data_IF_548850014605
#
_entry.id   IF_548850014605
#
_cell.length_a   1.000
_cell.length_b   1.000
_cell.length_c   1.000
_cell.angle_alpha   90.00
_cell.angle_beta   90.00
_cell.angle_gamma   90.00
#
_symmetry.space_group_name_H-M   'P 1'
#
loop_
_entity.id
_entity.type
_entity.pdbx_description
1 polymer ?
#
# COMPACT_ATOMS: atom_id res chain seq x y z
N UNK A 1 -16.43 11.89 7.07
CA UNK A 1 -15.61 10.00 6.23
C UNK A 1 -16.05 9.05 6.74
N UNK A 2 -17.58 8.78 7.22
CA UNK A 2 -18.43 7.59 7.26
C UNK A 2 -18.10 7.13 8.70
N UNK A 3 -16.92 6.51 9.09
CA UNK A 3 -16.54 6.05 10.36
C UNK A 3 -16.78 7.39 11.38
N UNK A 4 -16.95 6.47 12.28
CA UNK A 4 -17.54 6.69 13.97
C UNK A 4 -16.39 6.60 14.46
N UNK A 5 -15.37 6.18 14.46
CA UNK A 5 -13.79 6.74 15.41
C UNK A 5 -13.03 7.00 14.00
N UNK A 6 -11.79 7.81 14.18
CA UNK A 6 -10.93 7.73 13.90
C UNK A 6 -9.78 8.49 14.17
N UNK A 7 -8.43 7.52 13.99
CA UNK A 7 -7.13 7.58 14.57
C UNK A 7 -6.03 7.67 13.47
N UNK A 8 -5.31 8.26 13.19
CA UNK A 8 -4.36 8.43 12.21
C UNK A 8 -3.69 9.91 12.35
N UNK A 9 -2.90 9.94 11.32
CA UNK A 9 -1.78 11.09 10.54
C UNK A 9 -2.10 11.45 9.63
N UNK A 10 -1.55 12.90 8.99
CA UNK A 10 -2.28 13.40 7.48
C UNK A 10 -2.14 13.23 6.42
N UNK A 11 -1.20 12.28 6.20
CA UNK A 11 -0.36 12.03 4.92
C UNK A 11 0.11 10.69 5.08
N UNK A 12 1.74 10.34 4.89
CA UNK A 12 2.73 9.51 5.24
C UNK A 12 3.81 9.69 6.19
N UNK A 13 4.28 8.80 6.80
CA UNK A 13 5.70 9.06 8.11
C UNK A 13 6.97 9.77 7.14
N UNK A 14 6.84 9.83 5.89
CA UNK A 14 7.69 11.07 5.36
C UNK A 14 7.40 12.25 5.06
N UNK A 15 5.83 12.98 5.51
CA UNK A 15 5.80 14.07 4.96
C UNK A 15 5.31 14.57 6.35
N UNK A 16 5.82 15.92 6.71
CA UNK A 16 4.50 16.83 7.50
C UNK A 16 3.22 16.90 7.64
N UNK A 17 2.27 17.52 8.62
CA UNK A 17 2.77 17.29 10.05
C UNK A 17 3.03 15.50 10.61
N UNK A 18 3.97 16.17 11.18
CA UNK A 18 4.35 14.67 11.63
C UNK A 18 3.60 14.76 12.95
N UNK A 19 2.31 14.67 13.47
CA UNK A 19 1.68 14.44 14.44
C UNK A 19 0.27 13.38 14.27
N UNK A 20 -0.09 13.12 15.57
CA UNK A 20 -1.45 12.31 15.09
C UNK A 20 -2.91 12.62 15.48
N UNK A 21 -3.89 12.31 14.74
CA UNK A 21 -4.87 13.29 14.42
C UNK A 21 -6.24 12.19 15.15
N UNK A 22 -7.23 12.50 16.39
CA UNK A 22 -7.91 11.25 16.81
C UNK A 22 -9.55 12.21 16.40
N UNK A 23 -10.04 11.64 15.74
CA UNK A 23 -11.11 11.85 15.59
C UNK A 23 -11.35 13.68 14.92
N UNK A 24 -11.19 14.70 14.68
CA UNK A 24 -11.07 16.18 14.53
C UNK A 24 -10.32 16.78 15.18
N UNK A 25 -9.28 16.19 16.39
CA UNK A 25 -8.16 16.65 17.40
C UNK A 25 -6.68 16.54 16.87
N UNK A 26 -5.95 17.47 17.04
CA UNK A 26 -4.30 17.08 17.37
C UNK A 26 -4.18 16.84 18.51
N UNK A 27 -3.98 15.22 18.18
CA UNK A 27 -3.45 14.97 19.69
C UNK A 27 -1.94 15.47 20.11
N UNK A 28 -2.32 16.18 21.78
CA UNK A 28 -1.37 16.81 22.41
C UNK A 28 -0.84 17.96 21.90
N UNK A 29 -1.59 19.09 20.96
CA UNK A 29 -1.80 20.05 20.87
C UNK A 29 -1.92 21.25 21.28
N UNK A 30 -0.72 21.94 22.01
CA UNK A 30 -0.94 23.54 22.91
C UNK A 30 -1.23 24.59 22.26
N UNK A 31 -2.76 25.38 22.81
CA UNK A 31 -2.75 26.40 22.47
C UNK A 31 -1.74 27.62 21.96
N UNK A 32 -0.68 27.53 22.78
CA UNK A 32 0.68 28.26 22.79
C UNK A 32 1.50 27.96 22.03
N UNK A 33 1.33 26.53 21.11
CA UNK A 33 2.38 25.97 20.08
C UNK A 33 1.83 25.66 19.34
N UNK A 34 1.01 26.74 17.91
CA UNK A 34 0.66 26.00 17.21
C UNK A 34 1.06 25.65 15.52
N UNK A 35 0.40 24.81 15.11
CA UNK A 35 1.86 23.97 14.11
C UNK A 35 0.91 24.79 12.64
N UNK A 36 1.89 24.89 11.52
CA UNK A 36 1.97 25.72 10.35
C UNK A 36 2.40 24.56 9.66
N UNK A 37 2.20 24.52 8.39
CA UNK A 37 2.93 23.57 7.26
C UNK A 37 2.48 24.55 6.15
N UNK A 38 3.59 24.48 4.96
CA UNK A 38 4.01 24.57 3.66
C UNK A 38 4.81 22.88 3.22
N UNK A 39 4.18 22.82 1.39
CA UNK A 39 4.72 21.90 0.73
C UNK A 39 5.33 23.18 -0.10
N UNK A 40 5.47 24.31 -0.34
CA UNK A 40 6.19 25.32 -1.44
C UNK A 40 7.39 25.71 -0.68
N UNK A 41 7.06 26.74 0.43
CA UNK A 41 8.15 27.54 0.68
C UNK A 41 8.53 26.97 2.12
N UNK A 42 9.83 27.48 2.53
CA UNK A 42 10.70 27.22 3.63
C UNK A 42 9.71 28.23 4.79
N UNK A 43 9.15 27.63 5.61
CA UNK A 43 8.59 28.37 7.18
C UNK A 43 9.37 28.26 8.44
N UNK A 44 8.91 29.17 9.41
CA UNK A 44 10.06 29.06 10.73
C UNK A 44 11.23 28.95 10.69
N UNK A 45 11.60 28.42 11.59
CA UNK A 45 13.28 28.31 11.75
C UNK A 45 13.78 26.45 12.15
N UNK A 46 13.11 25.58 11.66
CA UNK A 46 13.38 24.27 11.91
C UNK A 46 14.48 23.81 10.79
N UNK A 47 14.95 23.12 11.34
CA UNK A 47 16.28 22.57 10.24
C UNK A 47 15.64 21.78 9.01
N UNK A 48 16.78 22.02 8.28
CA UNK A 48 16.11 21.14 7.23
C UNK A 48 17.57 20.11 6.81
N UNK A 49 16.90 19.25 6.16
CA UNK A 49 17.70 17.86 5.59
C UNK A 49 18.70 18.88 4.92
N UNK A 50 18.17 19.35 3.67
CA UNK A 50 18.81 20.23 3.16
C UNK A 50 20.46 21.11 3.36
N UNK A 51 19.98 21.77 4.28
CA UNK A 51 21.00 23.26 4.79
C UNK A 51 21.81 21.97 6.48
N UNK A 52 20.99 20.98 6.94
CA UNK A 52 21.88 20.70 7.98
C UNK A 52 22.00 18.69 7.82
N UNK A 53 22.55 18.20 6.54
CA UNK A 53 22.65 16.77 6.95
C UNK A 53 23.22 16.24 7.54
N UNK A 54 24.10 17.13 8.34
CA UNK A 54 24.71 15.99 9.21
C UNK A 54 23.75 16.20 10.78
N UNK A 55 22.67 16.79 10.65
CA UNK A 55 21.48 15.69 11.84
C UNK A 55 20.50 14.87 11.48
N UNK A 56 20.82 14.41 9.87
CA UNK A 56 19.96 13.42 9.52
C UNK A 56 20.24 12.22 10.19
N UNK A 57 19.54 10.96 10.78
CA UNK A 57 19.95 10.06 10.87
C UNK A 57 19.83 8.74 10.11
N UNK A 58 19.05 9.00 8.90
CA UNK A 58 18.95 8.27 7.53
C UNK A 58 19.16 9.94 6.41
N UNK A 59 20.05 9.30 5.44
CA UNK A 59 20.27 10.01 4.55
C UNK A 59 19.08 9.88 3.65
N UNK A 60 18.32 11.15 3.24
CA UNK A 60 17.85 11.41 2.47
C UNK A 60 17.63 11.76 0.95
N UNK A 61 16.82 11.36 0.23
CA UNK A 61 16.79 11.15 -1.26
C UNK A 61 16.43 12.28 -1.57
N UNK A 62 17.23 13.57 -2.29
CA UNK A 62 17.56 15.02 -1.97
C UNK A 62 16.21 15.33 -3.62
N UNK A 63 16.39 14.16 -4.37
CA UNK A 63 15.72 14.45 -5.75
C UNK A 63 14.09 14.28 -5.47
N UNK A 64 13.68 13.78 -4.48
CA UNK A 64 12.32 13.04 -4.15
C UNK A 64 11.89 14.54 -2.96
N UNK A 65 12.23 15.06 -2.57
CA UNK A 65 12.24 16.11 -1.54
C UNK A 65 12.03 16.04 -0.15
N UNK A 66 12.98 14.57 0.68
CA UNK A 66 12.62 13.95 1.48
C UNK A 66 13.97 14.57 2.40
N UNK A 67 14.24 15.80 2.07
CA UNK A 67 15.39 16.66 2.33
C UNK A 67 14.94 18.16 3.52
N UNK A 68 13.77 18.43 3.71
CA UNK A 68 12.84 19.30 4.28
C UNK A 68 12.93 19.52 5.99
N UNK A 69 11.79 19.80 6.17
CA UNK A 69 11.99 19.82 7.77
C UNK A 69 12.70 18.52 8.37
N UNK A 70 13.72 18.54 9.16
CA UNK A 70 13.80 17.53 10.35
C UNK A 70 13.20 17.11 11.38
N UNK A 71 12.51 15.98 11.57
CA UNK A 71 11.52 15.97 12.63
C UNK A 71 12.43 14.51 13.08
N UNK A 72 12.66 14.35 14.40
CA UNK A 72 13.49 13.22 14.67
C UNK A 72 14.36 12.95 13.92
N UNK A 73 15.03 13.61 13.75
CA UNK A 73 16.40 13.45 13.09
C UNK A 73 16.01 12.86 11.43
N UNK A 74 15.05 12.66 11.20
CA UNK A 74 14.33 12.32 9.89
C UNK A 74 13.98 13.63 9.11
N UNK A 75 14.58 13.37 7.59
CA UNK A 75 13.89 14.84 6.51
C UNK A 75 12.92 14.66 6.41
N UNK A 76 12.08 15.83 5.98
CA UNK A 76 10.18 15.30 5.44
C UNK A 76 10.12 15.51 4.10
N UNK A 77 8.99 15.54 3.18
CA UNK A 77 8.34 16.17 2.57
C UNK A 77 7.58 17.11 2.98
N UNK A 78 8.04 18.66 2.78
CA UNK A 78 7.28 19.87 3.27
C UNK A 78 8.01 20.44 4.49
N UNK A 79 7.10 21.39 4.47
CA UNK A 79 8.29 22.45 5.52
C UNK A 79 6.92 22.41 6.97
N UNK A 80 7.78 22.40 8.51
CA UNK A 80 5.95 22.45 9.54
C UNK A 80 6.95 23.07 10.81
N UNK A 81 6.55 24.02 11.39
CA UNK A 81 6.70 24.72 12.44
C UNK A 81 6.00 24.73 13.75
N UNK A 82 6.06 25.04 14.68
CA UNK A 82 5.20 24.33 15.91
C UNK A 82 4.92 22.94 16.18
N UNK A 83 3.82 22.56 17.04
CA UNK A 83 3.36 21.41 17.67
C UNK A 83 4.58 20.67 18.08
N UNK A 84 5.28 21.17 19.03
CA UNK A 84 6.41 20.11 19.32
C UNK A 84 6.28 19.06 20.19
N UNK A 85 5.10 19.42 21.02
CA UNK A 85 4.53 18.45 22.60
C UNK A 85 3.51 17.36 21.59
N UNK A 86 3.01 17.80 20.18
CA UNK A 86 2.44 16.97 19.55
C UNK A 86 2.92 15.77 18.00
N UNK A 87 4.60 16.39 18.00
CA UNK A 87 5.06 15.26 17.26
C UNK A 87 5.18 14.13 17.66
N UNK A 88 4.66 13.21 16.83
CA UNK A 88 5.35 11.68 17.04
C UNK A 88 7.02 11.32 16.99
N UNK A 89 6.89 9.80 17.83
CA UNK A 89 8.13 9.24 17.78
C UNK A 89 8.07 8.54 16.92
N UNK A 90 8.98 8.50 15.68
CA UNK A 90 8.92 7.26 14.66
C UNK A 90 8.72 5.49 15.31
N UNK A 91 9.70 5.12 15.77
CA UNK A 91 10.14 4.12 16.59
C UNK A 91 8.38 3.51 17.13
N UNK A 92 7.52 4.72 17.81
CA UNK A 92 6.63 4.58 18.47
C UNK A 92 5.32 4.21 17.68
N UNK A 93 5.32 4.64 16.48
CA UNK A 93 4.16 3.91 15.61
C UNK A 93 3.36 2.97 15.21
N UNK A 94 4.06 2.06 15.62
CA UNK A 94 3.86 0.51 15.30
C UNK A 94 3.01 0.30 16.72
N UNK A 95 3.46 0.97 18.04
CA UNK A 95 2.77 -0.04 19.25
C UNK A 95 1.65 1.63 19.60
N UNK A 96 1.81 2.55 19.44
CA UNK A 96 0.32 4.02 19.25
C UNK A 96 -0.72 2.84 18.59
N UNK A 97 -0.10 3.02 16.90
CA UNK A 97 -1.60 2.12 16.05
C UNK A 97 -2.31 0.99 16.82
N UNK A 98 -1.61 -0.27 17.62
CA UNK A 98 -1.45 -1.13 17.71
C UNK A 98 -2.40 -1.26 18.60
N UNK A 99 -2.15 -0.22 20.19
CA UNK A 99 -2.79 -0.10 21.17
C UNK A 99 -4.31 1.12 20.62
N UNK A 100 -4.10 1.50 20.23
CA UNK A 100 -5.53 2.31 19.36
C UNK A 100 -6.26 1.18 19.15
N UNK A 101 -6.25 0.15 18.03
CA UNK A 101 -6.47 -0.53 17.32
C UNK A 101 -7.08 -1.92 18.78
N UNK A 102 -6.20 -2.18 19.16
CA UNK A 102 -6.85 -3.16 20.17
C UNK A 102 -8.07 -2.54 21.71
N UNK A 103 -7.46 -1.06 21.47
CA UNK A 103 -8.57 -0.35 22.50
C UNK A 103 -10.07 -0.49 21.75
N UNK A 104 -9.98 -0.15 20.38
CA UNK A 104 -11.16 0.24 19.65
C UNK A 104 -11.81 -1.33 19.55
N UNK A 105 -11.07 -2.53 19.65
CA UNK A 105 -11.97 -3.62 19.25
C UNK A 105 -12.43 -4.17 20.89
N UNK A 106 -11.85 -3.85 22.26
CA UNK A 106 -12.67 -3.60 23.12
C UNK A 106 -13.40 -2.81 23.57
N UNK A 107 -13.90 -1.71 23.16
CA UNK A 107 -14.71 -0.22 23.19
C UNK A 107 -16.15 -1.22 22.64
N UNK A 108 -15.75 -1.64 21.70
CA UNK A 108 -17.06 -2.45 20.78
C UNK A 108 -17.34 -3.94 20.55
N UNK A 109 -16.99 -4.82 21.70
CA UNK A 109 -17.08 -6.09 21.55
C UNK A 109 -18.77 -6.52 21.49
N UNK A 110 -19.73 -5.40 21.90
CA UNK A 110 -20.86 -5.88 21.75
C UNK A 110 -21.71 -5.50 20.63
N UNK A 111 -21.01 -4.64 20.19
CA UNK A 111 -21.55 -4.50 18.88
C UNK A 111 -20.27 -4.88 17.62
N UNK A 112 -21.48 -5.04 16.58
CA UNK A 112 -20.80 -5.43 15.10
C UNK A 112 -19.83 -4.45 15.00
N UNK A 113 -18.44 -4.37 14.43
CA UNK A 113 -17.75 -3.76 14.20
C UNK A 113 -16.92 -3.26 12.78
N UNK A 114 -16.25 -2.58 12.06
CA UNK A 114 -15.03 -2.72 10.95
C UNK A 114 -13.94 -1.51 11.45
N UNK A 115 -13.16 -2.48 11.19
CA UNK A 115 -12.02 -1.85 11.78
C UNK A 115 -11.02 -1.78 10.35
N UNK A 116 -10.84 -0.49 9.85
CA UNK A 116 -9.72 0.07 8.89
C UNK A 116 -8.69 0.18 9.37
N UNK A 117 -7.60 -0.74 9.61
CA UNK A 117 -6.66 -0.56 10.03
C UNK A 117 -5.28 -0.42 8.75
N UNK A 118 -4.72 1.08 8.68
CA UNK A 118 -3.81 1.01 7.80
C UNK A 118 -2.63 1.21 7.97
N UNK A 119 -1.51 0.36 7.68
CA UNK A 119 -0.05 0.17 8.90
C UNK A 119 0.91 0.90 7.96
N UNK A 120 1.57 1.58 9.12
CA UNK A 120 2.91 2.45 8.42
C UNK A 120 4.01 1.66 7.50
N UNK A 121 3.65 0.04 8.32
CA UNK A 121 4.84 -0.50 8.06
C UNK A 121 4.98 -1.29 6.71
N UNK A 122 5.28 -0.86 5.63
CA UNK A 122 6.55 -1.31 5.78
C UNK A 122 7.55 0.06 4.51
N UNK A 123 6.61 1.15 4.65
CA UNK A 123 6.86 2.34 4.19
C UNK A 123 8.07 3.06 4.66
N UNK A 124 9.16 3.87 4.08
CA UNK A 124 9.90 4.74 4.56
C UNK A 124 9.29 6.00 5.11
N UNK A 125 10.00 6.44 5.57
CA UNK A 125 10.96 6.40 6.57
C UNK A 125 11.26 4.78 7.19
N UNK A 126 12.12 3.84 7.16
CA UNK A 126 12.25 2.52 8.29
C UNK A 126 12.62 2.81 9.70
N UNK A 127 11.79 2.69 10.14
CA UNK A 127 12.23 3.66 11.76
C UNK A 127 11.51 2.25 12.91
N UNK A 128 12.03 1.10 12.72
CA UNK A 128 11.24 -0.16 13.42
C UNK A 128 11.46 0.30 14.84
N UNK A 129 10.81 0.33 16.14
CA UNK A 129 10.78 0.04 17.47
C UNK A 129 11.75 -0.84 18.19
N UNK A 130 12.49 0.17 19.21
CA UNK A 130 13.33 -0.45 19.73
C UNK A 130 13.26 -2.03 19.78
N UNK A 131 12.56 -2.70 20.15
CA UNK A 131 12.07 -4.52 20.24
C UNK A 131 12.46 -5.26 19.16
N UNK A 132 12.25 -4.45 18.13
CA UNK A 132 13.07 -5.07 16.47
C UNK A 132 14.32 -4.79 16.41
N UNK A 133 14.89 -3.76 16.43
CA UNK A 133 16.66 -3.63 16.21
C UNK A 133 17.18 -4.88 16.43
N UNK A 134 17.97 -5.14 14.97
CA UNK A 134 19.09 -6.60 14.92
C UNK A 134 18.24 -7.69 14.58
N UNK A 135 16.79 -7.88 14.51
CA UNK A 135 15.90 -8.76 14.44
C UNK A 135 15.94 -9.81 12.72
N UNK A 136 16.69 -8.80 12.04
CA UNK A 136 17.20 -9.42 10.69
C UNK A 136 17.77 -8.74 9.39
N UNK A 137 18.38 -9.86 9.12
CA UNK A 137 19.77 -9.31 8.28
C UNK A 137 19.55 -8.48 7.33
N UNK A 138 18.44 -8.62 6.78
CA UNK A 138 18.11 -7.45 5.83
C UNK A 138 17.88 -5.53 6.11
N UNK A 139 18.51 -5.70 7.59
CA UNK A 139 18.26 -4.32 8.35
C UNK A 139 16.87 -3.64 8.85
N UNK A 140 17.27 -2.62 8.44
CA UNK A 140 15.69 -1.31 8.57
C UNK A 140 14.65 -2.01 7.89
N UNK A 141 14.62 -2.58 6.74
CA UNK A 141 13.41 -2.93 5.82
C UNK A 141 12.80 -4.33 6.49
N UNK A 142 14.30 -5.27 6.70
CA UNK A 142 13.33 -7.05 7.36
C UNK A 142 12.86 -6.66 8.79
N UNK A 143 13.56 -5.18 9.68
CA UNK A 143 13.13 -4.78 11.20
C UNK A 143 11.68 -4.73 10.79
N UNK A 144 11.29 -3.89 9.98
CA UNK A 144 10.23 -3.16 9.74
C UNK A 144 9.01 -4.27 9.52
N UNK A 145 9.52 -5.65 8.19
CA UNK A 145 8.98 -6.67 8.70
C UNK A 145 8.11 -7.68 9.43
N UNK A 146 9.24 -7.74 10.19
CA UNK A 146 9.28 -8.29 11.78
C UNK A 146 7.88 -7.47 12.81
N UNK A 147 8.01 -6.20 12.45
CA UNK A 147 7.24 -5.65 13.26
C UNK A 147 5.71 -5.50 12.44
N UNK A 148 5.70 -5.63 11.39
CA UNK A 148 4.73 -5.83 10.73
C UNK A 148 3.47 -7.08 11.20
N UNK A 149 4.44 -8.62 10.95
CA UNK A 149 3.73 -9.57 11.46
C UNK A 149 3.59 -9.23 12.78
N UNK A 150 4.45 -8.86 13.97
CA UNK A 150 4.08 -8.76 15.32
C UNK A 150 2.76 -7.71 14.85
N UNK A 151 2.86 -6.82 15.00
CA UNK A 151 1.34 -5.67 14.73
C UNK A 151 0.25 -7.13 14.80
N UNK A 152 -0.08 -7.52 13.15
CA UNK A 152 -0.92 -8.45 13.22
C UNK A 152 -0.92 -9.36 13.94
N UNK A 153 0.22 -10.06 14.86
CA UNK A 153 0.01 -10.83 15.92
C UNK A 153 -0.93 -10.77 16.71
N UNK A 154 -0.49 -9.42 17.45
CA UNK A 154 -0.74 -8.27 18.36
C UNK A 154 -2.49 -8.17 18.28
N UNK A 155 -3.06 -8.12 17.34
CA UNK A 155 -3.70 -7.69 16.98
C UNK A 155 -4.84 -9.53 16.94
N UNK A 156 -4.35 -10.06 16.35
CA UNK A 156 -4.71 -11.79 16.20
C UNK A 156 -4.71 -12.39 17.92
N UNK A 157 -3.97 -11.92 18.76
CA UNK A 157 -3.98 -12.89 19.90
C UNK A 157 -5.29 -11.73 21.12
N UNK A 158 -5.52 -10.70 20.31
CA UNK A 158 -6.39 -9.78 20.85
C UNK A 158 -7.89 -10.09 20.67
N UNK A 159 -8.36 -10.71 19.52
CA UNK A 159 -9.41 -11.25 19.67
C UNK A 159 -9.17 -12.53 19.95
N UNK A 160 -8.53 -13.20 20.09
CA UNK A 160 -7.90 -14.29 21.00
C UNK A 160 -8.63 -14.91 22.55
N UNK A 161 -8.19 -13.28 23.19
CA UNK A 161 -8.59 -13.44 24.18
C UNK A 161 -9.47 -12.82 24.61
N UNK A 162 -10.28 -12.00 23.58
CA UNK A 162 -11.61 -11.89 23.58
C UNK A 162 -12.52 -12.74 23.58
N UNK A 163 -12.06 -13.75 22.82
CA UNK A 163 -12.83 -14.87 22.32
C UNK A 163 -14.11 -14.76 21.04
N UNK A 164 -13.41 -13.59 20.57
CA UNK A 164 -14.01 -13.27 19.01
C UNK A 164 -13.57 -13.69 17.71
N UNK A 165 -12.10 -14.13 17.73
CA UNK A 165 -11.86 -14.58 16.61
C UNK A 165 -12.23 -15.34 15.96
N UNK A 166 -13.35 -16.77 16.18
CA UNK A 166 -13.81 -17.22 15.56
C UNK A 166 -14.96 -16.61 14.92
N UNK A 167 -15.49 -15.10 15.38
CA UNK A 167 -16.21 -14.31 14.86
C UNK A 167 -15.94 -12.99 13.78
N UNK A 168 -15.06 -13.29 13.40
CA UNK A 168 -14.11 -11.52 13.41
C UNK A 168 -13.61 -12.78 11.81
N UNK A 169 -13.79 -11.65 10.57
CA UNK A 169 -13.24 -11.82 9.27
C UNK A 169 -11.78 -10.87 9.41
N UNK A 170 -10.66 -11.21 9.03
CA UNK A 170 -9.32 -10.25 9.06
C UNK A 170 -9.14 -10.39 7.62
N UNK A 171 -9.27 -9.21 7.18
CA UNK A 171 -8.55 -9.62 5.76
C UNK A 171 -6.84 -8.50 6.04
N UNK A 172 -5.53 -9.55 4.96
CA UNK A 172 -4.64 -8.68 4.89
C UNK A 172 -4.04 -8.55 3.61
N UNK A 173 -3.96 -7.27 3.07
CA UNK A 173 -3.75 -6.70 1.98
C UNK A 173 -2.66 -5.83 2.12
N UNK A 174 -2.28 -5.11 0.96
CA UNK A 174 -1.36 -4.15 0.53
C UNK A 174 -2.27 -3.39 -0.13
N UNK A 175 -1.59 -2.58 -0.35
CA UNK A 175 -1.58 -0.85 -1.85
C UNK A 175 -1.24 -1.15 -3.29
N UNK A 176 0.13 -1.68 -3.01
CA UNK A 176 0.98 -1.94 -4.00
C UNK A 176 2.09 -2.68 -3.59
N UNK A 177 2.73 -2.82 -4.77
CA UNK A 177 4.28 -3.91 -5.21
C UNK A 177 5.40 -3.20 -3.91
N UNK A 178 6.30 -4.05 -3.96
CA UNK A 178 7.54 -3.79 -3.20
C UNK A 178 8.47 -1.98 -3.79
N UNK A 179 8.83 -1.57 -3.29
CA UNK A 179 9.88 -0.62 -3.58
C UNK A 179 11.51 -1.03 -2.14
N UNK A 180 12.62 -0.81 -2.65
CA UNK A 180 13.40 -1.07 -2.04
C UNK A 180 13.96 0.41 -1.71
N UNK A 181 14.14 0.98 -2.68
CA UNK A 181 14.43 2.64 -2.37
C UNK A 181 13.77 3.54 -2.90
N UNK A 182 13.13 3.98 -1.66
CA UNK A 182 12.03 4.98 -1.81
C UNK A 182 12.12 6.63 -0.27
N UNK A 183 12.77 6.98 -1.26
CA UNK A 183 12.47 8.44 -0.12
C UNK A 183 14.05 9.10 0.52
N UNK A 184 14.89 7.68 0.96
CA UNK A 184 15.86 7.42 1.74
C UNK A 184 16.52 6.19 1.59
N UNK A 185 18.24 6.43 1.72
CA UNK A 185 18.79 5.27 1.78
C UNK A 185 19.11 4.78 3.18
N UNK A 186 18.90 3.54 3.06
CA UNK A 186 18.54 2.63 3.98
C UNK A 186 19.30 0.97 4.12
N UNK A 187 19.92 0.99 2.74
CA UNK A 187 21.00 -0.27 2.19
C UNK A 187 19.85 -1.45 1.85
N UNK A 188 18.72 -0.74 1.95
CA UNK A 188 17.22 -2.08 1.35
C UNK A 188 17.85 -3.08 0.03
N UNK A 189 18.26 -1.98 -0.73
CA UNK A 189 18.39 -2.83 -2.54
C UNK A 189 19.88 -3.55 -1.90
N UNK A 190 21.43 -2.77 -1.51
CA UNK A 190 21.95 -3.93 -0.89
C UNK A 190 21.82 -4.93 -0.29
N UNK A 191 21.21 -4.60 1.01
CA UNK A 191 21.01 -5.70 1.82
C UNK A 191 20.40 -7.09 1.41
N UNK A 192 18.78 -6.19 0.21
CA UNK A 192 18.71 -7.50 -0.56
C UNK A 192 19.34 -8.97 -1.84
N UNK A 193 20.13 -7.64 -2.30
CA UNK A 193 20.86 -8.60 -3.08
C UNK A 193 21.75 -9.38 -1.97
N UNK A 194 22.89 -8.71 -0.83
CA UNK A 194 23.16 -9.87 -0.47
C UNK A 194 22.80 -11.11 0.09
N UNK A 195 21.94 -10.68 0.89
CA UNK A 195 20.97 -12.13 1.62
C UNK A 195 20.01 -12.38 -0.05
N UNK A 196 19.92 -12.58 -1.18
CA UNK A 196 19.49 -12.99 -1.90
C UNK A 196 17.41 -13.03 -1.71
N UNK A 197 17.67 -11.96 -0.89
CA UNK A 197 15.57 -11.50 -1.12
C UNK A 197 15.15 -11.12 -2.08
N UNK A 198 13.76 -11.46 -2.78
CA UNK A 198 13.45 -11.02 -4.06
C UNK A 198 11.93 -10.52 -2.79
N UNK A 199 11.64 -9.54 -2.96
CA UNK A 199 10.48 -8.88 -1.92
C UNK A 199 9.04 -9.01 -3.14
N UNK A 200 8.93 -9.32 -4.46
CA UNK A 200 8.63 -9.66 -5.01
C UNK A 200 8.04 -11.49 -5.69
N UNK A 201 9.22 -12.27 -5.01
CA UNK A 201 9.30 -13.16 -5.38
C UNK A 201 9.72 -13.38 -6.98
N UNK A 202 9.56 -14.01 -7.65
CA UNK A 202 9.73 -14.24 -9.47
C UNK A 202 9.33 -13.10 -10.19
N UNK A 203 8.26 -12.58 -10.16
CA UNK A 203 7.68 -10.92 -10.93
C UNK A 203 8.26 -10.02 -10.68
N UNK A 204 8.72 -9.58 -11.72
CA UNK A 204 9.44 -8.14 -12.11
C UNK A 204 8.56 -6.98 -11.73
N UNK A 205 9.50 -6.15 -11.50
CA UNK A 205 8.56 -4.35 -11.18
C UNK A 205 9.18 -4.24 -9.88
N UNK A 206 7.64 -3.41 -9.61
CA UNK A 206 7.52 -2.87 -8.11
C UNK A 206 6.76 -2.07 -8.09
N UNK A 207 6.39 -0.99 -6.96
CA UNK A 207 5.72 0.04 -6.69
C UNK A 207 6.10 1.17 -8.26
N UNK A 208 4.72 1.40 -8.55
CA UNK A 208 5.02 2.50 -9.75
C UNK A 208 4.62 1.88 -11.24
N UNK A 209 4.95 0.22 -11.25
CA UNK A 209 5.02 -0.16 -12.45
C UNK A 209 3.59 -1.24 -12.33
N UNK A 210 3.86 -1.01 -14.28
CA UNK A 210 2.38 -1.72 -14.61
C UNK A 210 2.62 -3.84 -14.81
N UNK A 211 3.49 -3.99 -14.09
CA UNK A 211 3.86 -5.29 -14.51
C UNK A 211 3.69 -5.92 -12.86
N UNK A 212 3.76 -7.11 -13.48
CA UNK A 212 2.87 -8.15 -11.54
C UNK A 212 3.51 -7.85 -10.92
N UNK A 213 4.70 -7.23 -10.48
CA UNK A 213 5.03 -6.78 -9.14
C UNK A 213 4.59 -5.43 -8.34
N UNK A 214 4.06 -4.80 -9.70
CA UNK A 214 3.49 -3.64 -9.19
C UNK A 214 2.06 -3.46 -8.91
N UNK A 215 1.69 -4.35 -9.49
CA UNK A 215 0.20 -4.42 -9.27
C UNK A 215 -0.29 -5.86 -8.50
N UNK A 216 0.45 -7.18 -8.72
CA UNK A 216 -0.34 -7.83 -7.44
C UNK A 216 0.23 -7.79 -6.49
N UNK A 217 -0.84 -8.08 -5.55
CA UNK A 217 -0.54 -8.05 -4.52
C UNK A 217 -0.97 -9.01 -3.78
N UNK A 218 -0.66 -9.52 -1.75
CA UNK A 218 -0.73 -10.54 -1.66
C UNK A 218 -2.17 -10.46 -0.91
N UNK A 219 -2.86 -11.05 -0.75
CA UNK A 219 -4.23 -11.30 -0.34
C UNK A 219 -4.32 -12.33 0.77
N UNK A 220 -4.54 -12.26 2.14
CA UNK A 220 -4.39 -13.53 3.45
C UNK A 220 -6.14 -12.76 3.63
N UNK A 221 -7.28 -14.09 3.75
CA UNK A 221 -8.30 -13.82 4.84
C UNK A 221 -8.66 -14.66 5.61
N UNK A 222 -8.75 -14.56 6.81
CA UNK A 222 -8.43 -15.41 7.94
C UNK A 222 -10.16 -15.10 8.41
N UNK A 223 -11.06 -16.31 8.55
CA UNK A 223 -12.29 -16.22 9.70
C UNK A 223 -12.60 -17.87 9.67
N UNK A 224 -12.13 -18.17 10.90
CA UNK A 224 -11.68 -19.65 11.28
C UNK A 224 -13.19 -20.55 11.14
N UNK A 225 -14.49 -20.00 11.49
CA UNK A 225 -15.68 -20.32 11.61
C UNK A 225 -16.37 -20.64 10.24
N UNK A 226 -15.52 -19.65 9.31
CA UNK A 226 -16.19 -19.91 8.14
C UNK A 226 -15.90 -19.72 6.85
N UNK A 227 -14.24 -19.85 7.30
CA UNK A 227 -13.29 -20.02 6.02
C UNK A 227 -12.33 -21.22 6.09
N UNK A 228 -12.52 -22.64 5.19
CA UNK A 228 -11.45 -23.10 5.47
C UNK A 228 -9.82 -22.86 4.86
N UNK A 229 -8.63 -23.47 5.38
CA UNK A 229 -7.38 -23.53 4.75
C UNK A 229 -7.59 -23.74 3.65
N UNK A 230 -6.82 -22.76 2.62
CA UNK A 230 -6.39 -23.17 1.13
C UNK A 230 -5.95 -22.20 0.34
N UNK A 231 -5.84 -22.00 -0.48
CA UNK A 231 -5.53 -21.13 -1.43
C UNK A 231 -6.13 -21.00 -2.53
N UNK A 232 -6.45 -19.85 -2.95
CA UNK A 232 -7.82 -19.52 -4.36
C UNK A 232 -6.64 -18.46 -5.19
N UNK A 233 -6.86 -18.86 -6.51
CA UNK A 233 -6.48 -18.49 -7.66
C UNK A 233 -7.52 -17.33 -8.23
N UNK A 234 -8.16 -17.29 -7.99
CA UNK A 234 -9.27 -16.26 -8.39
C UNK A 234 -8.70 -15.14 -8.97
N UNK A 235 -8.98 -14.67 -9.76
CA UNK A 235 -8.90 -13.00 -10.02
C UNK A 235 -10.07 -11.86 -9.45
N UNK A 236 -9.11 -10.81 -8.69
CA UNK A 236 -10.22 -10.17 -8.13
C UNK A 236 -9.13 -9.20 -8.02
N UNK A 237 -10.36 -8.26 -7.21
CA UNK A 237 -9.77 -6.70 -7.51
C UNK A 237 -9.53 -5.73 -5.77
N UNK A 238 -9.00 -5.29 -5.40
CA UNK A 238 -9.69 -4.27 -4.20
C UNK A 238 -11.17 -3.66 -4.04
N UNK A 239 -11.14 -3.33 -5.36
CA UNK A 239 -12.43 -2.50 -5.61
C UNK A 239 -13.79 -3.22 -5.36
N UNK A 240 -13.39 -4.72 -5.59
CA UNK A 240 -14.58 -5.76 -5.15
C UNK A 240 -14.95 -5.73 -3.51
N UNK A 241 -14.39 -5.31 -2.78
CA UNK A 241 -14.51 -5.46 -1.44
C UNK A 241 -16.10 -4.26 -1.23
N UNK A 242 -16.41 -3.66 -2.04
CA UNK A 242 -17.35 -2.34 -1.88
C UNK A 242 -18.66 -3.18 -1.90
N UNK A 243 -18.80 -3.72 -3.06
CA UNK A 243 -20.05 -4.45 -3.62
C UNK A 243 -20.45 -5.61 -2.50
N UNK A 244 -18.94 -6.25 -2.93
CA UNK A 244 -19.07 -7.65 -1.76
C UNK A 244 -19.78 -7.75 -0.21
N UNK A 245 -18.94 -5.96 -0.01
CA UNK A 245 -19.61 -5.97 1.75
C UNK A 245 -21.08 -5.43 1.49
N UNK A 246 -21.53 -4.50 0.67
CA UNK A 246 -22.44 -4.03 0.24
C UNK A 246 -23.82 -5.55 0.14
N UNK A 247 -23.37 -6.48 -0.48
CA UNK A 247 -24.00 -7.56 -0.55
C UNK A 247 -24.34 -8.31 0.71
N UNK A 248 -23.22 -8.64 1.52
CA UNK A 248 -23.08 -9.40 2.85
C UNK A 248 -24.04 -8.54 3.63
N UNK A 249 -24.23 -7.12 3.70
CA UNK A 249 -25.05 -6.18 4.47
C UNK A 249 -26.19 -6.11 4.14
N UNK A 250 -26.35 -6.52 2.68
CA UNK A 250 -28.00 -6.42 2.38
C UNK A 250 -28.63 -4.54 1.78
N UNK A 251 -27.40 -4.15 1.60
CA UNK A 251 -27.22 -2.90 1.34
C UNK A 251 -27.21 -2.65 0.08
N UNK A 252 -27.68 -1.74 -0.74
CA UNK A 252 -27.51 -1.46 -2.35
C UNK A 252 -26.29 -0.65 -2.40
N UNK A 253 -25.88 -0.61 -3.89
CA UNK A 253 -25.04 0.56 -4.30
C UNK A 253 -25.51 0.94 -5.44
N UNK A 254 -25.41 2.32 -4.99
CA UNK A 254 -26.05 2.52 -6.70
C UNK A 254 -24.89 2.30 -8.29
N UNK A 255 -25.50 2.57 -9.63
CA UNK A 255 -24.47 2.18 -10.09
C UNK A 255 -23.58 3.33 -10.69
N UNK A 256 -23.72 4.60 -10.16
CA UNK A 256 -22.73 5.80 -10.75
C UNK A 256 -21.71 5.52 -9.56
N UNK A 257 -21.78 4.74 -8.19
CA UNK A 257 -21.41 4.70 -7.36
C UNK A 257 -19.83 3.13 -7.57
N UNK A 258 -19.19 3.17 -6.81
CA UNK A 258 -18.20 1.95 -6.92
C UNK A 258 -17.95 1.08 -8.51
N UNK A 259 -18.33 1.83 -9.22
CA UNK A 259 -18.78 1.83 -10.82
C UNK A 259 -17.81 0.43 -10.97
N UNK A 260 -16.42 0.28 -10.74
CA UNK A 260 -15.70 -0.81 -11.25
C UNK A 260 -15.55 -1.24 -10.29
N UNK A 261 -16.50 -2.11 -8.89
CA UNK A 261 -16.61 -2.82 -8.00
C UNK A 261 -17.70 -3.77 -8.97
N UNK A 262 -16.70 -5.06 -8.67
CA UNK A 262 -17.58 -6.47 -8.95
C UNK A 262 -18.06 -7.22 -7.81
N UNK A 263 -19.16 -7.83 -7.03
CA UNK A 263 -19.67 -8.78 -5.68
C UNK A 263 -19.19 -9.73 -6.11
N UNK A 264 -18.00 -10.33 -4.99
CA UNK A 264 -17.22 -11.43 -5.20
C UNK A 264 -16.84 -12.05 -3.42
N UNK A 265 -18.07 -11.89 -2.61
CA UNK A 265 -18.38 -12.25 -1.24
C UNK A 265 -18.20 -14.17 -1.49
N UNK A 266 -18.64 -14.58 -2.20
CA UNK A 266 -18.27 -15.49 -2.38
C UNK A 266 -16.77 -16.64 -2.63
N UNK A 267 -16.45 -15.60 -3.37
CA UNK A 267 -14.69 -15.64 -3.29
C UNK A 267 -13.72 -15.27 -2.04
N UNK A 268 -14.47 -14.20 -1.51
CA UNK A 268 -13.86 -13.93 -0.14
C UNK A 268 -14.00 -14.72 0.84
N UNK A 269 -15.64 -15.67 1.32
CA UNK A 269 -15.76 -16.66 1.86
C UNK A 269 -15.08 -18.54 1.04
N UNK A 270 -14.32 -18.06 0.49
CA UNK A 270 -13.43 -19.58 0.05
C UNK A 270 -14.80 -20.23 -0.95
N UNK A 271 -16.11 -19.85 -1.02
CA UNK A 271 -16.87 -20.52 -1.49
C UNK A 271 -17.09 -20.57 -3.20
N UNK A 272 -16.68 -19.90 -3.90
CA UNK A 272 -16.15 -19.95 -5.08
C UNK A 272 -14.75 -19.68 -5.68
N UNK A 273 -14.87 -20.27 -7.09
CA UNK A 273 -13.47 -20.13 -7.94
C UNK A 273 -14.08 -19.30 -9.02
N UNK A 274 -14.67 -18.55 -9.55
CA UNK A 274 -15.17 -18.42 -10.54
C UNK A 274 -15.29 -16.48 -9.88
N UNK A 275 -13.90 -15.98 -10.52
CA UNK A 275 -13.54 -14.23 -9.98
C UNK A 275 -14.17 -13.09 -11.29
N UNK A 276 -13.30 -12.10 -11.27
CA UNK A 276 -13.98 -11.57 -12.44
C UNK A 276 -13.02 -11.69 -13.97
N UNK A 277 -13.75 -11.68 -14.91
CA UNK A 277 -13.43 -11.66 -16.03
C UNK A 277 -12.06 -11.47 -16.57
N UNK A 278 -12.14 -9.92 -16.31
CA UNK A 278 -11.21 -8.58 -16.40
C UNK A 278 -10.45 -7.78 -15.56
N UNK A 279 -9.08 -7.48 -15.13
CA UNK A 279 -8.75 -6.58 -14.48
C UNK A 279 -8.20 -5.45 -15.57
N UNK A 280 -8.68 -4.36 -15.52
CA UNK A 280 -7.64 -3.16 -16.11
C UNK A 280 -6.59 -3.01 -14.52
N UNK A 281 -5.29 -2.40 -15.10
CA UNK A 281 -4.23 -1.97 -14.36
C UNK A 281 -3.94 -0.80 -15.15
N UNK A 282 -3.41 -0.01 -14.05
CA UNK A 282 -2.72 1.26 -14.04
C UNK A 282 -1.47 1.68 -13.27
N UNK A 283 -0.11 1.86 -14.11
CA UNK A 283 1.07 2.44 -13.09
C UNK A 283 1.15 3.42 -14.58
N UNK A 284 3.24 3.44 -15.03
CA UNK A 284 3.38 4.34 -15.79
C UNK A 284 2.27 4.05 -17.27
N UNK A 285 1.88 2.75 -17.32
CA UNK A 285 0.72 2.58 -18.50
C UNK A 285 -0.33 1.64 -17.99
N UNK A 286 -0.79 1.65 -19.16
CA UNK A 286 -2.54 0.33 -18.92
C UNK A 286 -2.03 -0.88 -19.29
N UNK A 287 -2.57 -1.79 -18.56
CA UNK A 287 -2.56 -3.44 -18.94
C UNK A 287 -3.85 -3.96 -19.06
N UNK A 288 -4.23 -5.06 -19.53
CA UNK A 288 -5.55 -5.47 -19.12
C UNK A 288 -5.09 -6.97 -19.26
N UNK A 289 -6.06 -7.50 -18.07
CA UNK A 289 -5.67 -8.91 -17.42
C UNK A 289 -7.05 -9.97 -18.04
N UNK A 290 -7.10 -10.37 -18.74
CA UNK A 290 -8.19 -11.74 -18.95
C UNK A 290 -7.74 -13.16 -18.63
N UNK A 291 -8.14 -13.28 -18.03
CA UNK A 291 -8.02 -14.66 -17.41
C UNK A 291 -6.70 -14.87 -17.04
N UNK A 292 -6.04 -15.86 -17.84
CA UNK A 292 -4.21 -16.29 -17.22
C UNK A 292 -3.95 -15.04 -18.41
N UNK A 293 -4.01 -14.11 -19.29
CA UNK A 293 -3.12 -13.59 -20.69
C UNK A 293 -3.61 -12.05 -20.04
N UNK A 294 -1.88 -11.71 -20.32
CA UNK A 294 -1.84 -10.02 -19.87
C UNK A 294 -1.36 -9.31 -20.64
N UNK A 295 -2.14 -8.52 -21.43
CA UNK A 295 -1.59 -7.18 -22.46
C UNK A 295 -1.16 -6.02 -22.05
N UNK A 296 0.01 -5.46 -22.01
CA UNK A 296 0.41 -3.97 -22.05
C UNK A 296 0.75 -2.88 -22.93
N UNK A 297 0.00 -1.89 -22.83
CA UNK A 297 -0.39 -1.36 -23.88
C UNK A 297 1.02 -0.32 -23.98
N UNK A 298 1.64 0.07 -25.41
CA UNK A 298 2.81 0.64 -25.92
C UNK A 298 2.78 2.17 -25.13
N UNK A 299 3.78 2.11 -24.47
CA UNK A 299 3.38 3.58 -23.73
C UNK A 299 5.26 4.25 -23.84
N UNK A 300 5.84 5.56 -23.91
CA UNK A 300 6.50 6.53 -23.91
C UNK A 300 6.98 6.29 -22.51
N UNK A 301 8.53 6.35 -21.93
CA UNK A 301 8.64 6.64 -20.78
C UNK A 301 9.98 5.74 -20.16
N UNK A 302 10.72 6.06 -19.12
CA UNK A 302 11.91 5.06 -18.38
C UNK A 302 11.26 3.69 -18.31
N UNK A 303 12.19 2.51 -19.33
CA UNK A 303 11.97 1.31 -18.80
C UNK A 303 12.35 1.35 -16.93
N UNK A 304 13.20 1.91 -16.83
CA UNK A 304 13.76 1.52 -15.34
C UNK A 304 13.26 3.42 -14.56
N UNK A 305 12.96 2.93 -13.70
CA UNK A 305 12.01 4.39 -12.84
C UNK A 305 13.48 4.86 -11.79
N UNK A 306 13.99 6.12 -12.22
CA UNK A 306 14.81 6.49 -11.56
C UNK A 306 14.77 7.54 -10.31
N UNK A 307 15.17 7.64 -9.37
CA UNK A 307 16.32 7.04 -9.08
C UNK A 307 15.97 5.70 -8.04
N UNK A 308 14.61 5.00 -8.01
CA UNK A 308 13.60 4.33 -7.35
C UNK A 308 14.64 2.62 -8.01
N UNK A 309 15.24 2.40 -9.20
CA UNK A 309 15.84 1.36 -9.64
C UNK A 309 14.44 0.48 -9.76
N UNK A 310 13.34 0.67 -10.27
CA UNK A 310 12.04 -0.07 -10.58
C UNK A 310 11.67 -0.21 -12.16
N UNK A 311 11.75 -1.28 -12.06
CA UNK A 311 10.95 -1.46 -14.01
C UNK A 311 10.13 -0.99 -13.91
N UNK A 312 9.60 -0.39 -14.89
CA UNK A 312 8.10 0.31 -15.34
C UNK A 312 7.15 -0.29 -15.65
N UNK A 313 7.90 -1.47 -17.00
CA UNK A 313 7.00 -2.01 -17.65
C UNK A 313 6.60 -1.10 -18.95
N UNK A 314 7.13 0.22 -19.00
CA UNK A 314 7.01 0.69 -20.33
C UNK A 314 7.72 0.22 -21.56
N UNK A 315 7.14 0.04 -22.59
CA UNK A 315 8.09 -0.50 -23.92
C UNK A 315 7.04 0.58 -24.80
N UNK A 316 8.01 0.69 -26.16
CA UNK A 316 7.29 1.26 -27.52
C UNK A 316 6.72 0.47 -28.09
N UNK A 317 6.78 -0.92 -28.01
CA UNK A 317 5.98 -2.01 -28.50
C UNK A 317 4.89 -2.67 -27.76
N UNK A 318 4.20 -3.13 -28.08
CA UNK A 318 2.84 -4.00 -27.32
C UNK A 318 3.81 -5.05 -26.43
N UNK A 319 3.21 -5.64 -25.47
CA UNK A 319 3.26 -6.67 -24.63
C UNK A 319 2.11 -7.62 -24.24
N UNK A 320 2.83 -8.59 -24.41
CA UNK A 320 1.48 -9.88 -24.28
C UNK A 320 2.11 -11.33 -23.43
N UNK A 321 1.38 -11.31 -22.07
CA UNK A 321 1.83 -12.32 -21.57
C UNK A 321 1.09 -13.65 -20.93
N UNK A 322 1.68 -14.52 -21.01
CA UNK A 322 0.70 -16.10 -19.78
C UNK A 322 1.14 -15.88 -18.75
N UNK A 323 0.48 -15.24 -17.87
CA UNK A 323 0.84 -15.34 -16.11
C UNK A 323 0.78 -16.66 -15.82
N UNK A 324 -0.18 -17.44 -16.25
CA UNK A 324 0.18 -18.59 -15.60
C UNK A 324 1.26 -19.55 -16.15
N UNK A 325 2.17 -19.34 -17.14
CA UNK A 325 3.11 -20.20 -17.49
C UNK A 325 4.66 -19.01 -17.17
N UNK A 326 4.50 -17.86 -17.31
CA UNK A 326 5.48 -16.77 -17.56
C UNK A 326 5.07 -15.79 -16.21
N UNK A 327 4.94 -15.83 -14.81
CA UNK A 327 4.35 -14.79 -14.00
C UNK A 327 5.87 -13.96 -13.86
N UNK A 328 6.74 -14.12 -14.55
CA UNK A 328 7.86 -13.04 -14.29
C UNK A 328 7.83 -11.74 -15.68
N UNK A 329 6.55 -12.45 -16.50
CA UNK A 329 6.21 -11.32 -17.92
C UNK A 329 7.95 -11.41 -18.14
N UNK A 330 8.64 -12.23 -18.49
CA UNK A 330 9.64 -12.61 -19.29
C UNK A 330 9.75 -12.96 -20.80
N UNK A 331 8.85 -13.59 -21.69
CA UNK A 331 8.62 -13.74 -22.82
C UNK A 331 7.56 -12.98 -23.52
N UNK A 332 7.68 -12.31 -24.35
CA UNK A 332 6.49 -11.26 -25.12
C UNK A 332 6.39 -12.00 -26.29
N UNK A 333 4.91 -12.70 -25.84
CA UNK A 333 4.04 -13.14 -27.13
C UNK A 333 3.82 -12.68 -28.24
N UNK A 334 3.60 -11.34 -28.12
CA UNK A 334 2.96 -10.29 -29.20
C UNK A 334 2.42 -11.27 -30.59
N UNK A 335 4.23 -11.25 -31.03
CA UNK A 335 4.33 -12.03 -32.18
C UNK A 335 3.55 -13.67 -32.52
N UNK A 336 3.66 -14.27 -31.34
CA UNK A 336 3.38 -15.77 -31.77
C UNK A 336 1.35 -15.78 -31.38
N UNK A 337 0.87 -14.99 -30.93
CA UNK A 337 -0.64 -14.65 -30.86
C UNK A 337 -1.27 -13.79 -30.31
N UNK A 338 -0.63 -12.83 -32.46
CA UNK A 338 -1.32 -11.70 -32.92
C UNK A 338 -3.14 -11.11 -33.14
N UNK A 339 -3.83 -12.38 -33.02
CA UNK A 339 -5.56 -12.11 -32.51
C UNK A 339 -5.65 -12.02 -31.39
N UNK A 340 -5.09 -12.60 -30.27
CA UNK A 340 -5.32 -12.26 -28.75
C UNK A 340 -4.58 -10.77 -28.57
N UNK A 341 -3.36 -10.28 -28.93
CA UNK A 341 -3.10 -8.93 -28.57
C UNK A 341 -4.55 -7.62 -28.99
N UNK A 342 -5.03 -8.90 -30.47
CA UNK A 342 -6.27 -8.04 -30.89
C UNK A 342 -7.39 -7.60 -30.10
N UNK A 343 -7.17 -8.87 -29.58
CA UNK A 343 -9.07 -9.81 -28.51
C UNK A 343 -8.73 -8.31 -27.30
N UNK A 344 -7.41 -8.44 -26.70
CA UNK A 344 -7.81 -7.60 -25.31
C UNK A 344 -7.23 -6.37 -25.27
N UNK A 345 -6.55 -5.44 -26.45
CA UNK A 345 -6.58 -4.53 -26.68
C UNK A 345 -7.66 -4.00 -27.25
N UNK A 346 -8.91 -4.49 -28.25
CA UNK A 346 -10.02 -3.87 -28.46
C UNK A 346 -11.21 -4.42 -27.09
N UNK A 347 -10.88 -5.30 -26.32
CA UNK A 347 -11.60 -4.99 -25.01
C UNK A 347 -11.48 -3.84 -23.95
N UNK A 348 -9.68 -3.17 -24.02
CA UNK A 348 -8.80 -2.71 -23.37
C UNK A 348 -10.45 -1.08 -23.87
N UNK A 349 -9.94 -0.72 -24.87
CA UNK A 349 -10.29 0.34 -25.53
C UNK A 349 -11.79 0.16 -25.25
N UNK A 350 -12.83 -0.85 -25.69
CA UNK A 350 -14.38 -0.56 -25.24
C UNK A 350 -14.24 0.10 -23.74
N UNK A 351 -13.90 -0.62 -22.69
CA UNK A 351 -13.41 -0.17 -21.40
C UNK A 351 -13.57 1.13 -21.37
N UNK A 352 -12.48 1.68 -21.63
CA UNK A 352 -12.12 2.63 -21.63
C UNK A 352 -13.21 3.82 -22.12
N UNK A 353 -13.70 3.64 -23.33
CA UNK A 353 -14.92 4.43 -24.07
C UNK A 353 -16.55 4.52 -23.43
N UNK A 354 -16.71 2.88 -22.83
CA UNK A 354 -18.17 2.83 -21.69
C UNK A 354 -17.63 3.70 -20.69
N UNK A 355 -16.68 4.35 -20.26
CA UNK A 355 -16.32 5.06 -18.89
C UNK A 355 -16.36 6.21 -18.96
N UNK A 356 -16.29 6.86 -20.20
CA UNK A 356 -15.94 8.44 -20.42
C UNK A 356 -14.96 8.79 -19.21
N UNK A 357 -14.04 8.23 -19.83
CA UNK A 357 -12.44 8.67 -18.54
C UNK A 357 -11.61 10.15 -18.54
N UNK A 358 -12.49 10.87 -18.08
CA UNK A 358 -12.23 12.79 -17.92
C UNK A 358 -10.61 12.45 -17.23
N UNK A 359 -9.65 11.84 -17.92
CA UNK A 359 -8.00 11.97 -17.54
C UNK A 359 -7.51 13.44 -18.21
N UNK A 360 -8.27 14.18 -16.60
CA UNK A 360 -7.48 15.18 -15.91
C UNK A 360 -6.00 15.02 -15.60
N UNK A 361 -5.05 14.97 -15.98
CA UNK A 361 -3.84 15.13 -16.28
C UNK A 361 -3.66 15.98 -14.30
N UNK A 362 -3.53 15.52 -12.92
CA UNK A 362 -3.10 16.00 -12.44
C UNK A 362 -1.30 16.29 -12.42
#
# INVERSE_FOLDING_TARGET
MGFNYAFFFPATADRVPTVFIENKKVVGLVANDPIRVSYEDKIGDEPTGKENPGLLMMKALQQQGHDETIVNGIGRIGFMEGGKKARWNDEELAYTFTDKAKRFINNNLKNPFFLFFSLNDIHAPRMPGIAFRGSSPLGLRGEMINQLDWTVGEIVKELQRLGIENNTMIIFTNDNGPALLDGYEDDAEILAVKENHKPAGPMRGGKYSVVEAGTRIPMIISWPKKIKAGVSNTLMSQLDFVRSFASWFNQQVNDNEAIDSENHMANLLGKSTKGRTTIVEQGSSLAIVWDQWKYIVPAKGQAILQPRNIESGNSTVPQFYNLKDDIGEKNNLTEKYPEMVQKLSGMLEQIKQKRHFNFKRY
#
